data_IF_319140398682
#
_entry.id   IF_319140398682
#
_cell.length_a   1.000
_cell.length_b   1.000
_cell.length_c   1.000
_cell.angle_alpha   90.00
_cell.angle_beta   90.00
_cell.angle_gamma   90.00
#
_symmetry.space_group_name_H-M   'P 1'
#
loop_
_entity.id
_entity.type
_entity.pdbx_description
1 polymer ?
#
# COMPACT_ATOMS: atom_id res chain seq x y z
N UNK A 1 4.11 -24.41 3.30
CA UNK A 1 4.08 -25.52 4.19
C UNK A 1 5.35 -25.46 5.32
N UNK A 2 6.47 -25.81 5.24
CA UNK A 2 7.17 -25.53 6.48
C UNK A 2 7.35 -24.87 7.67
N UNK A 3 7.40 -23.41 6.36
CA UNK A 3 7.31 -22.52 8.15
C UNK A 3 6.07 -22.71 8.79
N UNK A 4 4.93 -22.84 8.18
CA UNK A 4 3.63 -22.79 9.46
C UNK A 4 4.14 -24.76 10.55
N UNK A 5 4.39 -25.55 9.80
CA UNK A 5 4.47 -26.75 10.56
C UNK A 5 5.82 -26.19 11.59
N UNK A 6 6.50 -25.38 11.43
CA UNK A 6 7.98 -25.35 12.43
C UNK A 6 7.30 -23.90 13.69
N UNK A 7 5.97 -23.80 12.88
CA UNK A 7 5.54 -22.42 13.45
C UNK A 7 4.02 -22.53 14.14
N UNK A 8 3.65 -23.89 15.41
CA UNK A 8 2.26 -24.19 15.12
C UNK A 8 1.15 -22.50 15.99
N UNK A 9 1.59 -21.96 16.14
CA UNK A 9 0.97 -20.62 16.97
C UNK A 9 0.51 -19.66 15.60
N UNK A 10 1.13 -19.95 14.47
CA UNK A 10 1.20 -18.97 13.70
C UNK A 10 -0.35 -19.46 12.62
N UNK A 11 -1.18 -18.94 12.10
CA UNK A 11 -2.15 -18.77 11.75
C UNK A 11 -1.82 -19.06 10.03
N UNK A 12 -1.06 -17.46 9.41
CA UNK A 12 -0.37 -17.85 8.18
C UNK A 12 1.07 -17.75 8.12
N UNK A 13 1.48 -18.20 6.88
CA UNK A 13 2.68 -18.11 6.54
C UNK A 13 2.48 -17.00 5.10
N UNK A 14 3.80 -16.06 5.03
CA UNK A 14 3.82 -15.77 3.78
C UNK A 14 5.44 -15.01 3.30
N UNK A 15 5.06 -14.65 2.41
CA UNK A 15 6.94 -14.28 1.22
C UNK A 15 7.19 -13.10 0.94
N UNK A 16 8.01 -12.99 0.99
CA UNK A 16 8.31 -11.04 -0.26
C UNK A 16 7.48 -11.77 -1.40
N UNK A 17 7.26 -10.40 -1.98
CA UNK A 17 6.75 -10.28 -3.47
C UNK A 17 7.78 -9.17 -4.29
N UNK A 18 7.98 -10.08 -5.70
CA UNK A 18 8.54 -8.94 -6.01
C UNK A 18 7.47 -8.53 -7.43
N UNK A 19 7.94 -7.56 -8.51
CA UNK A 19 6.55 -7.36 -9.64
C UNK A 19 7.31 -7.29 -10.55
N UNK A 20 6.89 -7.87 -11.57
CA UNK A 20 6.92 -8.49 -13.03
C UNK A 20 6.00 -7.60 -14.11
N UNK A 21 6.51 -7.30 -15.52
CA UNK A 21 5.63 -7.03 -16.69
C UNK A 21 4.81 -7.71 -17.28
N UNK A 22 4.12 -7.43 -17.52
CA UNK A 22 3.35 -8.84 -19.07
C UNK A 22 4.05 -9.65 -19.49
N UNK A 23 5.43 -9.28 -19.87
CA UNK A 23 6.28 -10.02 -20.47
C UNK A 23 7.19 -11.16 -19.40
N UNK A 24 7.02 -11.27 -17.93
CA UNK A 24 7.88 -11.72 -16.96
C UNK A 24 9.06 -10.83 -16.69
N UNK A 25 9.49 -9.78 -17.10
CA UNK A 25 10.20 -8.95 -16.76
C UNK A 25 10.49 -8.61 -15.81
N UNK A 26 11.44 -8.70 -14.68
CA UNK A 26 11.32 -8.17 -13.30
C UNK A 26 11.34 -6.19 -13.57
N UNK A 27 10.57 -5.44 -12.63
CA UNK A 27 10.69 -4.09 -12.47
C UNK A 27 11.15 -3.67 -11.56
N UNK A 28 10.38 -4.18 -10.02
CA UNK A 28 11.09 -3.71 -8.69
C UNK A 28 10.92 -4.59 -7.91
N UNK A 29 11.20 -4.75 -6.56
CA UNK A 29 11.13 -5.26 -5.66
C UNK A 29 9.74 -4.34 -5.05
N UNK A 30 8.91 -5.55 -4.54
CA UNK A 30 7.34 -4.96 -3.46
C UNK A 30 7.85 -4.81 -2.06
N UNK A 31 7.23 -5.24 -1.25
CA UNK A 31 7.26 -5.53 0.18
C UNK A 31 8.50 -6.65 0.36
N UNK A 32 9.21 -6.58 1.11
CA UNK A 32 10.44 -7.11 1.48
C UNK A 32 10.42 -7.19 3.37
N UNK A 33 8.87 -6.88 3.42
CA UNK A 33 9.08 -6.85 4.93
C UNK A 33 8.92 -8.23 6.10
N UNK A 34 9.80 -8.22 6.80
CA UNK A 34 9.87 -9.77 7.40
C UNK A 34 9.36 -9.41 8.73
N UNK A 35 7.96 -10.00 9.38
CA UNK A 35 7.12 -9.69 10.34
C UNK A 35 6.95 -11.40 10.86
N UNK A 36 6.79 -11.62 11.86
CA UNK A 36 7.01 -12.78 12.47
C UNK A 36 6.27 -12.12 14.04
N UNK A 37 4.95 -13.59 14.21
CA UNK A 37 4.22 -12.92 15.42
C UNK A 37 3.08 -12.23 15.45
N UNK A 38 3.10 -11.01 16.25
CA UNK A 38 1.80 -10.62 16.34
C UNK A 38 1.97 -9.18 15.10
N UNK A 39 1.34 -9.34 13.85
CA UNK A 39 1.60 -8.69 12.44
C UNK A 39 0.46 -7.50 12.53
N UNK A 40 -0.27 -7.53 13.71
CA UNK A 40 -1.53 -6.32 13.49
C UNK A 40 -1.17 -5.07 13.39
N UNK A 41 -0.40 -4.58 14.88
CA UNK A 41 -0.09 -2.93 14.13
C UNK A 41 0.89 -2.96 13.12
N UNK A 42 1.66 -3.81 12.03
CA UNK A 42 2.45 -3.55 11.19
C UNK A 42 1.31 -3.74 9.81
N UNK A 43 0.38 -4.63 9.44
CA UNK A 43 -0.74 -4.41 8.97
C UNK A 43 -1.83 -3.14 8.94
N UNK A 44 -2.00 -2.73 10.24
CA UNK A 44 -2.66 -1.47 10.51
C UNK A 44 -1.72 -0.30 9.34
N UNK A 45 -0.66 -0.09 9.77
CA UNK A 45 0.65 0.71 8.74
C UNK A 45 0.27 0.76 7.41
N UNK A 46 0.73 -0.60 7.23
CA UNK A 46 1.09 -0.63 5.18
C UNK A 46 0.48 -2.28 5.45
N UNK A 47 -0.04 -2.63 4.59
CA UNK A 47 -0.17 -4.00 3.25
C UNK A 47 1.12 -4.30 3.14
N UNK A 48 1.52 -5.07 4.06
CA UNK A 48 3.05 -5.46 3.01
C UNK A 48 3.22 -7.03 2.83
N UNK A 49 1.59 -8.02 3.16
CA UNK A 49 1.58 -8.82 1.91
C UNK A 49 0.85 -9.22 0.56
N UNK A 50 0.68 -7.40 0.21
CA UNK A 50 0.79 -6.37 -0.42
C UNK A 50 -0.81 -7.01 -1.61
N UNK A 51 -0.82 -8.43 -1.75
CA UNK A 51 -1.38 -9.00 -3.26
C UNK A 51 -2.09 -10.47 -2.36
N UNK A 52 -3.58 -10.65 -2.79
CA UNK A 52 -4.27 -12.19 -1.82
C UNK A 52 -3.69 -13.47 -2.60
N UNK A 53 -2.67 -13.27 -3.46
CA UNK A 53 -1.72 -14.51 -4.04
C UNK A 53 -0.63 -15.01 -3.00
N UNK A 54 -0.29 -13.97 -1.71
CA UNK A 54 0.66 -14.06 -1.04
C UNK A 54 0.55 -15.35 0.30
N UNK A 55 -0.24 -15.33 1.26
CA UNK A 55 -0.62 -16.10 1.62
C UNK A 55 -0.52 -17.81 1.89
N UNK A 56 -0.25 -18.08 2.73
CA UNK A 56 -0.88 -19.35 2.67
C UNK A 56 -1.45 -19.32 4.25
N UNK A 57 -2.80 -19.64 4.52
CA UNK A 57 -3.80 -19.65 5.30
C UNK A 57 -3.91 -20.98 6.04
N UNK A 58 -4.15 -21.31 7.26
CA UNK A 58 -4.42 -22.35 7.58
C UNK A 58 -6.39 -22.59 7.56
N UNK A 59 -6.35 -23.59 7.12
CA UNK A 59 -7.90 -24.03 7.46
C UNK A 59 -8.77 -23.34 8.57
N UNK A 60 -8.15 -23.43 9.39
CA UNK A 60 -8.90 -23.07 10.74
C UNK A 60 -8.77 -21.91 11.01
N UNK A 61 -7.68 -21.10 10.75
CA UNK A 61 -8.28 -19.88 10.85
C UNK A 61 -8.65 -19.45 10.22
N UNK A 62 -8.63 -19.73 8.76
CA UNK A 62 -9.67 -18.77 7.91
C UNK A 62 -11.35 -19.42 7.92
N UNK A 63 -11.62 -20.23 8.77
CA UNK A 63 -12.62 -20.78 8.92
C UNK A 63 -13.27 -19.52 10.18
N UNK A 64 -12.36 -19.23 11.38
CA UNK A 64 -12.82 -19.21 11.95
C UNK A 64 -13.22 -17.59 12.47
N UNK A 65 -12.16 -17.03 10.90
CA UNK A 65 -12.35 -15.19 10.65
C UNK A 65 -13.21 -14.85 9.27
N UNK A 66 -13.38 -15.92 8.60
CA UNK A 66 -14.30 -15.90 7.42
C UNK A 66 -13.34 -15.52 6.47
N UNK A 67 -13.78 -15.85 5.12
CA UNK A 67 -13.37 -15.15 3.44
C UNK A 67 -13.50 -13.61 3.55
N UNK A 68 -13.69 -13.32 2.19
CA UNK A 68 -13.07 -11.99 1.80
C UNK A 68 -14.64 -11.00 1.83
N UNK A 69 -14.59 -10.10 2.11
CA UNK A 69 -16.02 -9.36 2.92
C UNK A 69 -15.76 -8.79 1.16
N UNK A 70 -17.59 -9.74 0.57
CA UNK A 70 -18.07 -9.14 -0.67
C UNK A 70 -18.78 -8.12 -0.83
N UNK A 71 -18.91 -7.55 -0.06
CA UNK A 71 -19.35 -5.41 0.01
C UNK A 71 -18.44 -4.49 -0.46
N UNK A 72 -16.72 -5.24 -0.43
CA UNK A 72 -15.55 -4.76 -0.60
C UNK A 72 -15.54 -4.45 -2.13
N UNK A 73 -15.06 -3.44 -2.78
CA UNK A 73 -14.40 -3.65 -4.45
C UNK A 73 -13.29 -3.30 -4.32
N UNK A 74 -12.32 -3.44 -3.54
CA UNK A 74 -10.77 -3.40 -3.90
C UNK A 74 -10.49 -3.60 -1.67
N UNK A 75 -9.52 -3.87 -1.94
CA UNK A 75 -8.69 -4.45 -0.77
C UNK A 75 -9.56 -5.36 0.34
N UNK A 76 -9.86 -6.78 0.05
CA UNK A 76 -10.56 -7.68 0.10
C UNK A 76 -9.56 -8.10 1.03
N UNK A 77 -8.34 -8.49 0.09
CA UNK A 77 -7.13 -8.72 0.98
C UNK A 77 -6.47 -8.17 2.19
N UNK A 78 -6.62 -7.43 2.79
CA UNK A 78 -6.15 -6.30 3.59
C UNK A 78 -7.07 -6.72 4.76
N UNK A 79 -8.24 -6.63 4.44
CA UNK A 79 -9.57 -6.85 5.71
C UNK A 79 -9.32 -8.31 6.17
N UNK A 80 -9.04 -9.41 5.52
CA UNK A 80 -8.86 -10.52 5.69
C UNK A 80 -7.90 -10.65 6.66
N UNK A 81 -6.46 -10.01 6.27
CA UNK A 81 -5.35 -10.03 7.04
C UNK A 81 -5.42 -9.48 7.99
N UNK A 82 -6.17 -8.50 8.45
CA UNK A 82 -5.88 -7.69 9.56
C UNK A 82 -7.20 -8.28 10.56
N UNK A 83 -8.19 -9.21 10.28
CA UNK A 83 -8.93 -10.04 11.01
C UNK A 83 -8.20 -11.28 11.08
N UNK A 84 -7.46 -11.33 10.50
CA UNK A 84 -6.40 -12.80 10.52
C UNK A 84 -5.21 -12.30 11.94
N UNK A 85 -4.45 -11.09 11.63
CA UNK A 85 -3.44 -10.94 12.39
C UNK A 85 -4.30 -10.77 13.93
N UNK A 86 -5.73 -10.06 13.87
CA UNK A 86 -6.05 -9.77 15.50
C UNK A 86 -6.43 -11.07 15.98
N UNK A 87 -5.71 -12.18 15.81
CA UNK A 87 -6.31 -13.26 16.44
C UNK A 87 -5.29 -14.31 16.26
N UNK A 88 -4.32 -14.42 15.00
CA UNK A 88 -3.32 -15.56 14.67
C UNK A 88 -1.92 -14.47 14.50
N UNK A 89 -0.87 -15.54 14.84
CA UNK A 89 1.05 -15.23 14.62
C UNK A 89 0.60 -15.07 12.80
N UNK A 90 2.05 -14.21 12.43
CA UNK A 90 2.37 -14.34 11.25
C UNK A 90 3.73 -15.18 10.95
N UNK A 91 4.11 -15.83 10.13
CA UNK A 91 5.38 -16.62 10.25
C UNK A 91 5.65 -15.80 8.59
N UNK A 92 7.19 -15.12 8.00
CA UNK A 92 7.68 -14.44 6.96
C UNK A 92 8.49 -16.01 6.87
N UNK A 93 8.34 -16.29 5.30
CA UNK A 93 9.94 -16.62 4.73
C UNK A 93 10.51 -15.90 4.13
N UNK A 94 11.49 -14.92 4.35
CA UNK A 94 12.25 -14.13 3.88
C UNK A 94 13.12 -14.34 2.29
N UNK A 95 11.73 -14.45 1.34
CA UNK A 95 12.42 -14.82 -0.10
C UNK A 95 11.41 -14.58 -0.95
N UNK A 96 11.59 -13.89 -2.07
CA UNK A 96 10.37 -13.36 -3.03
C UNK A 96 10.12 -14.55 -3.48
N UNK A 97 8.65 -15.26 -3.10
CA UNK A 97 8.13 -16.70 -3.43
C UNK A 97 7.01 -16.08 -4.72
N UNK A 98 6.56 -15.13 -4.47
CA UNK A 98 5.85 -14.57 -5.41
C UNK A 98 5.95 -13.35 -6.40
N UNK A 99 5.93 -13.91 -7.43
CA UNK A 99 5.91 -12.48 -8.24
C UNK A 99 4.70 -11.63 -8.99
N UNK A 100 4.49 -11.10 -8.35
CA UNK A 100 3.18 -10.04 -8.99
C UNK A 100 3.19 -8.89 -10.64
N UNK A 101 2.16 -9.32 -11.58
CA UNK A 101 2.32 -8.92 -12.57
C UNK A 101 1.86 -8.20 -12.60
N UNK A 102 1.92 -6.55 -12.87
CA UNK A 102 1.35 -5.29 -13.30
C UNK A 102 0.89 -5.65 -14.89
N UNK A 103 0.00 -5.03 -15.00
CA UNK A 103 -0.56 -4.64 -16.45
C UNK A 103 -1.63 -3.39 -16.89
N UNK A 104 -1.22 -2.98 -17.52
CA UNK A 104 -1.93 -1.23 -18.15
C UNK A 104 -3.30 -1.36 -17.28
N UNK A 105 -4.32 -2.35 -17.44
CA UNK A 105 -5.58 -2.61 -17.70
C UNK A 105 -6.18 -3.12 -16.25
N UNK A 106 -4.89 -3.26 -15.08
CA UNK A 106 -5.58 -3.93 -13.93
C UNK A 106 -6.56 -2.83 -13.65
N UNK A 107 -7.44 -3.88 -12.71
CA UNK A 107 -8.93 -2.96 -11.47
C UNK A 107 -8.20 -2.07 -10.77
N UNK A 108 -6.78 -1.93 -10.25
CA UNK A 108 -6.51 -0.98 -9.82
C UNK A 108 -5.80 0.80 -9.83
N UNK A 109 -6.72 0.63 -11.28
CA UNK A 109 -6.67 1.81 -11.81
C UNK A 109 -8.00 2.84 -11.67
N UNK A 110 -9.00 2.43 -10.73
CA UNK A 110 -9.80 3.27 -9.94
C UNK A 110 -9.82 3.77 -8.48
N UNK A 111 -9.25 4.92 -8.81
CA UNK A 111 -8.13 5.28 -7.31
C UNK A 111 -9.28 5.70 -6.64
N UNK A 112 -10.69 6.05 -6.53
CA UNK A 112 -11.65 6.74 -5.59
C UNK A 112 -12.41 5.20 -5.14
N UNK A 113 -12.69 4.40 -6.36
CA UNK A 113 -13.00 2.86 -5.66
C UNK A 113 -12.10 2.44 -4.59
N UNK A 114 -10.61 2.39 -4.50
CA UNK A 114 -9.59 2.20 -3.95
C UNK A 114 -9.68 3.00 -2.73
N UNK A 115 -9.66 4.40 -2.76
CA UNK A 115 -9.67 5.30 -1.37
C UNK A 115 -11.17 4.79 -0.96
N UNK A 116 -12.10 4.55 -1.25
CA UNK A 116 -13.26 4.50 -0.31
C UNK A 116 -12.72 3.08 0.20
N UNK A 117 -12.56 1.84 -0.77
CA UNK A 117 -12.56 0.70 0.03
C UNK A 117 -11.23 0.69 1.05
N UNK A 118 -9.87 1.31 1.45
CA UNK A 118 -9.13 1.64 2.20
C UNK A 118 -9.72 1.94 3.75
N UNK A 119 -10.39 3.45 3.36
CA UNK A 119 -11.23 4.21 4.43
C UNK A 119 -11.94 3.35 4.79
N UNK A 120 -12.81 2.64 4.49
CA UNK A 120 -13.76 1.52 4.77
C UNK A 120 -13.08 0.27 5.95
N UNK A 121 -12.05 -0.10 5.05
CA UNK A 121 -11.41 -1.35 6.40
C UNK A 121 -10.39 -0.63 7.03
N UNK A 122 -9.85 0.84 6.73
CA UNK A 122 -9.46 1.29 7.85
C UNK A 122 -9.82 1.94 9.20
N UNK A 123 -11.44 1.97 8.79
CA UNK A 123 -12.23 2.53 9.84
C UNK A 123 -13.06 1.30 10.44
N UNK A 124 -12.58 -0.13 10.19
CA UNK A 124 -13.44 -0.90 10.82
C UNK A 124 -12.40 -1.38 11.57
N UNK A 125 -11.13 -1.64 11.14
CA UNK A 125 -9.80 -2.01 11.76
C UNK A 125 -9.60 -1.40 12.76
N UNK A 126 -9.64 0.40 13.45
CA UNK A 126 -9.15 0.71 14.48
C UNK A 126 -10.60 0.97 15.23
N UNK A 127 -11.27 0.95 14.55
CA UNK A 127 -12.98 0.57 15.74
C UNK A 127 -12.99 -0.92 16.59
N UNK A 128 -11.87 -1.59 16.46
CA UNK A 128 -12.19 -2.75 16.70
C UNK A 128 -10.54 -3.03 17.23
N UNK A 129 -9.68 -1.53 17.19
CA UNK A 129 -7.90 -2.42 17.53
C UNK A 129 -7.65 -1.74 19.26
N UNK A 130 -6.92 -2.15 19.93
CA UNK A 130 -6.65 -1.76 21.39
C UNK A 130 -6.32 -0.13 21.44
N UNK A 131 -6.56 0.35 22.34
CA UNK A 131 -5.95 1.46 22.88
C UNK A 131 -4.63 1.90 22.17
N UNK A 132 -3.34 0.86 22.69
CA UNK A 132 -2.18 0.58 22.35
C UNK A 132 -1.54 1.45 21.05
N UNK A 133 -3.01 0.45 19.95
CA UNK A 133 -2.36 1.09 18.59
C UNK A 133 -2.96 2.54 17.87
N UNK A 134 -4.16 3.10 18.62
CA UNK A 134 -4.96 3.88 18.20
C UNK A 134 -4.04 5.04 17.34
N UNK A 135 -2.99 5.50 18.07
CA UNK A 135 -2.08 6.48 17.36
C UNK A 135 -1.36 6.16 15.89
N UNK A 136 -1.57 4.94 15.58
CA UNK A 136 -1.36 4.40 13.92
C UNK A 136 -2.23 5.03 13.02
N UNK A 137 -3.66 5.52 13.58
CA UNK A 137 -4.68 5.39 12.76
C UNK A 137 -3.84 7.01 11.39
N UNK A 138 -3.22 7.75 11.98
CA UNK A 138 -2.74 8.94 11.16
C UNK A 138 -1.79 8.47 10.20
N UNK A 139 -1.11 7.74 10.67
CA UNK A 139 0.35 7.02 9.54
C UNK A 139 -0.32 6.19 8.92
N UNK A 140 -1.17 5.43 8.81
CA UNK A 140 -2.20 4.36 8.27
C UNK A 140 -2.81 5.52 7.34
N UNK A 141 -3.40 6.68 7.46
CA UNK A 141 -4.41 7.25 6.47
C UNK A 141 -3.04 8.28 5.65
N UNK A 142 -2.00 8.44 6.22
CA UNK A 142 -1.01 9.38 5.30
C UNK A 142 -0.02 7.87 4.53
N UNK A 143 -0.07 6.82 4.56
CA UNK A 143 0.74 5.93 4.18
C UNK A 143 -0.20 6.01 2.92
N UNK A 144 -1.74 5.36 3.17
CA UNK A 144 -2.72 5.46 1.96
C UNK A 144 -2.40 5.95 0.99
N UNK A 145 -2.46 7.28 1.64
CA UNK A 145 -2.37 8.72 0.86
C UNK A 145 -1.17 8.84 -0.13
N UNK A 146 -0.08 8.50 0.25
CA UNK A 146 1.30 8.86 -0.31
C UNK A 146 1.18 7.66 -1.24
N UNK A 147 0.58 6.44 -1.59
CA UNK A 147 0.57 5.44 -2.43
C UNK A 147 -0.66 5.65 -3.02
N UNK A 148 -1.53 6.21 -3.06
CA UNK A 148 -2.55 6.72 -3.87
C UNK A 148 -2.29 8.18 -4.88
N UNK A 149 -1.36 8.82 -4.26
CA UNK A 149 -0.41 9.86 -4.66
C UNK A 149 0.08 9.48 -5.85
N UNK A 150 1.03 8.77 -5.40
CA UNK A 150 2.01 7.70 -6.45
C UNK A 150 1.51 7.18 -7.74
N UNK A 151 -0.04 6.67 -7.42
CA UNK A 151 -0.78 5.63 -8.58
C UNK A 151 -1.90 6.91 -9.36
N UNK A 152 -2.07 8.24 -8.58
CA UNK A 152 -2.55 9.22 -9.77
C UNK A 152 -1.96 9.51 -10.54
N UNK A 153 0.21 9.72 -9.97
CA UNK A 153 0.85 10.60 -11.02
C UNK A 153 2.30 9.73 -11.55
N UNK A 154 1.02 8.00 -11.96
CA UNK A 154 2.00 7.03 -12.81
C UNK A 154 2.47 7.32 -14.07
N UNK A 155 3.25 6.60 -15.04
CA UNK A 155 3.58 7.05 -16.18
C UNK A 155 1.98 7.59 -16.82
N UNK A 156 2.53 8.38 -18.02
CA UNK A 156 1.44 8.60 -18.91
C UNK A 156 0.11 9.56 -18.22
N UNK A 157 0.21 10.09 -17.02
CA UNK A 157 -0.90 10.41 -16.05
C UNK A 157 -1.57 11.48 -16.82
N UNK A 158 -3.04 11.77 -16.41
CA UNK A 158 -4.10 12.72 -16.82
C UNK A 158 -4.54 13.40 -15.93
N UNK A 159 -4.68 14.95 -16.39
CA UNK A 159 -5.11 16.14 -15.97
C UNK A 159 -6.51 15.53 -14.70
N UNK A 160 -7.63 14.69 -15.28
CA UNK A 160 -8.38 14.12 -14.21
C UNK A 160 -7.48 13.66 -13.28
N UNK A 161 -6.74 12.85 -13.19
CA UNK A 161 -5.96 11.76 -12.37
C UNK A 161 -4.96 13.18 -11.29
N UNK A 162 -4.44 14.22 -12.70
CA UNK A 162 -3.24 14.69 -11.06
C UNK A 162 -4.45 15.74 -9.85
N UNK A 163 -5.82 16.07 -10.87
CA UNK A 163 -6.34 16.41 -9.45
C UNK A 163 -6.81 15.44 -8.43
N UNK A 164 -6.62 14.10 -8.79
CA UNK A 164 -6.95 13.47 -7.32
C UNK A 164 -5.74 13.39 -6.84
N UNK A 165 -4.73 13.51 -7.43
CA UNK A 165 -3.14 13.77 -6.67
C UNK A 165 -3.04 14.90 -5.49
N UNK A 166 -4.14 16.03 -6.37
CA UNK A 166 -3.97 17.03 -5.11
C UNK A 166 -4.81 16.81 -4.28
N UNK A 167 -5.55 16.09 -3.74
CA UNK A 167 -6.59 15.89 -2.98
C UNK A 167 -5.91 14.25 -2.11
N UNK A 168 -5.25 13.58 -2.60
CA UNK A 168 -4.87 12.82 -1.80
C UNK A 168 -3.25 13.26 -1.35
N UNK A 169 -2.30 14.22 -1.75
CA UNK A 169 -1.55 14.55 -1.25
C UNK A 169 -1.28 15.29 -0.08
N UNK A 170 -2.88 16.31 -0.01
CA UNK A 170 -3.13 17.17 0.92
C UNK A 170 -3.37 16.32 1.98
N UNK A 171 -4.41 14.78 2.03
CA UNK A 171 -4.39 13.90 3.20
C UNK A 171 -3.39 13.14 3.51
N UNK A 172 -2.55 13.31 2.53
CA UNK A 172 -1.09 12.66 3.27
C UNK A 172 -0.45 13.88 4.29
N UNK A 173 -0.64 14.87 3.55
CA UNK A 173 0.43 16.22 4.83
C UNK A 173 -0.06 16.47 5.95
N UNK A 174 -1.66 16.65 6.09
CA UNK A 174 -2.33 16.59 7.23
C UNK A 174 -2.30 15.74 8.05
N UNK A 175 -1.89 14.38 7.59
CA UNK A 175 -1.90 13.30 8.60
C UNK A 175 -0.35 12.71 9.02
N UNK A 176 0.49 13.21 8.38
CA UNK A 176 2.10 13.74 8.34
C UNK A 176 2.83 14.62 7.98
N UNK A 177 2.71 15.85 8.91
CA UNK A 177 3.25 17.01 8.62
C UNK A 177 4.37 16.69 8.00
N UNK A 178 5.65 16.22 8.58
CA UNK A 178 6.49 15.91 8.01
C UNK A 178 7.00 15.61 6.82
N UNK A 179 5.84 15.67 6.03
CA UNK A 179 6.21 14.98 4.56
C UNK A 179 6.44 16.26 3.89
N UNK A 180 5.96 17.68 4.51
CA UNK A 180 5.76 18.68 3.78
C UNK A 180 7.35 19.24 3.46
N UNK A 181 8.18 18.92 4.49
CA UNK A 181 9.44 19.23 4.50
C UNK A 181 10.40 18.29 3.63
N UNK A 182 9.67 17.26 2.67
CA UNK A 182 10.34 16.51 1.59
C UNK A 182 10.95 17.07 0.36
N UNK A 183 11.97 16.49 -0.01
CA UNK A 183 12.55 16.97 -1.70
C UNK A 183 11.64 16.22 -2.65
N UNK A 184 10.76 15.20 -2.22
CA UNK A 184 9.81 14.52 -3.14
C UNK A 184 8.82 15.30 -2.92
N UNK A 185 8.08 16.02 -2.57
CA UNK A 185 6.88 16.93 -2.51
C UNK A 185 6.97 17.73 -3.13
N UNK A 186 7.87 18.63 -3.80
CA UNK A 186 8.37 19.55 -4.81
C UNK A 186 8.26 18.78 -6.22
N UNK A 187 8.74 17.88 -6.25
CA UNK A 187 8.64 16.75 -7.64
C UNK A 187 6.83 16.58 -7.65
N UNK A 188 6.64 15.99 -6.74
CA UNK A 188 5.06 16.02 -6.94
C UNK A 188 4.09 17.05 -7.65
N UNK A 189 4.30 18.07 -6.81
CA UNK A 189 4.23 18.98 -7.47
C UNK A 189 4.10 19.62 -8.88
N UNK A 190 5.45 19.79 -9.06
CA UNK A 190 5.84 20.13 -10.26
C UNK A 190 5.05 19.18 -11.26
N UNK A 191 4.95 18.10 -11.33
CA UNK A 191 4.45 17.16 -11.96
C UNK A 191 2.97 17.39 -12.16
N UNK A 192 2.31 17.36 -11.00
CA UNK A 192 0.92 18.05 -10.81
C UNK A 192 0.49 18.97 -12.07
N UNK A 193 1.42 20.02 -11.78
CA UNK A 193 1.39 21.76 -12.34
C UNK A 193 1.44 21.54 -13.65
N UNK A 194 2.91 20.63 -14.07
CA UNK A 194 3.14 20.24 -15.69
C UNK A 194 2.26 19.92 -16.39
N UNK A 195 1.10 18.54 -15.58
CA UNK A 195 0.24 17.81 -16.19
C UNK A 195 -1.00 18.76 -16.65
N UNK A 196 -1.26 19.66 -15.44
CA UNK A 196 -2.62 20.24 -15.55
C UNK A 196 -2.43 21.25 -16.49
N UNK A 197 -1.32 22.01 -16.48
CA UNK A 197 -1.28 23.64 -17.68
C UNK A 197 -0.43 23.34 -18.89
N UNK A 198 0.04 22.30 -18.86
CA UNK A 198 0.51 22.17 -20.84
C UNK A 198 -0.48 21.51 -20.98
N UNK A 199 -0.29 21.70 -22.53
CA UNK A 199 -0.95 20.06 -23.56
C UNK A 199 -0.14 18.80 -22.82
N UNK A 200 -1.24 18.04 -23.26
CA UNK A 200 -0.53 16.41 -22.83
C UNK A 200 0.13 16.22 -23.89
N UNK A 201 0.88 16.17 -25.01
CA UNK A 201 2.01 15.77 -25.38
C UNK A 201 2.88 16.52 -25.20
N UNK A 202 3.47 18.37 -25.03
CA UNK A 202 4.36 18.32 -24.57
C UNK A 202 4.62 18.56 -22.87
N UNK A 203 3.65 18.12 -21.87
CA UNK A 203 3.64 17.14 -20.93
C UNK A 203 4.11 16.09 -20.86
N UNK A 204 4.05 15.10 -21.59
CA UNK A 204 4.69 13.89 -21.67
C UNK A 204 6.14 13.81 -22.68
N UNK A 205 6.65 14.91 -23.36
CA UNK A 205 7.44 14.85 -23.72
C UNK A 205 8.43 15.75 -22.44
N UNK A 206 7.85 16.22 -22.39
CA UNK A 206 8.87 17.03 -21.35
C UNK A 206 9.09 15.93 -19.51
N UNK A 207 7.87 15.46 -19.33
CA UNK A 207 8.33 14.38 -18.26
C UNK A 207 9.31 13.23 -18.62
N UNK A 208 9.18 12.79 -20.19
CA UNK A 208 10.38 11.58 -20.87
C UNK A 208 11.69 12.26 -20.86
N UNK A 209 11.97 13.23 -21.35
CA UNK A 209 12.84 13.91 -20.93
C UNK A 209 13.52 14.34 -19.95
N UNK A 210 13.23 14.31 -19.09
CA UNK A 210 13.37 14.77 -17.42
C UNK A 210 13.05 14.43 -16.57
N UNK A 211 12.91 12.93 -17.14
CA UNK A 211 12.92 11.49 -15.45
C UNK A 211 13.07 11.98 -14.23
N UNK A 212 14.73 12.13 -13.92
CA UNK A 212 14.97 12.42 -13.03
C UNK A 212 13.59 13.60 -11.65
N UNK A 213 13.89 14.86 -12.84
CA UNK A 213 12.83 15.68 -12.01
C UNK A 213 11.51 15.41 -11.79
N UNK A 214 10.77 14.25 -12.21
CA UNK A 214 9.40 13.66 -12.34
C UNK A 214 9.73 12.15 -11.61
N UNK A 215 10.99 11.97 -11.37
CA UNK A 215 10.65 10.84 -10.69
C UNK A 215 9.68 10.80 -8.78
N UNK A 216 9.12 10.51 -8.65
CA UNK A 216 8.14 10.59 -7.62
C UNK A 216 8.39 9.19 -6.70
N UNK A 217 9.40 8.40 -7.50
CA UNK A 217 9.00 6.88 -6.69
C UNK A 217 9.63 7.62 -5.09
N UNK A 218 10.60 8.17 -4.84
CA UNK A 218 10.66 8.68 -3.37
C UNK A 218 9.23 8.90 -2.40
N UNK A 219 7.94 9.08 -2.73
CA UNK A 219 7.42 8.63 -2.16
C UNK A 219 6.96 7.90 -1.59
N UNK A 220 7.10 6.69 -2.05
CA UNK A 220 6.86 5.38 -1.59
C UNK A 220 7.90 4.88 -0.59
N UNK A 221 8.94 5.64 -0.50
CA UNK A 221 10.47 5.63 0.62
C UNK A 221 9.76 6.07 1.79
N UNK A 222 8.70 7.33 1.91
CA UNK A 222 8.45 7.95 2.90
C UNK A 222 6.94 7.03 3.60
N UNK A 223 6.61 6.07 2.88
CA UNK A 223 5.53 4.96 3.76
C UNK A 223 6.21 4.62 5.01
N UNK A 224 5.84 5.05 6.36
CA UNK A 224 6.14 4.54 7.35
C UNK A 224 5.48 3.04 7.45
N UNK A 225 6.87 1.99 7.39
CA UNK A 225 6.94 0.43 7.58
C UNK A 225 6.89 0.18 8.80
N UNK A 226 8.21 0.84 9.55
CA UNK A 226 8.08 0.08 10.93
C UNK A 226 7.03 1.42 12.03
N UNK A 227 7.15 0.61 13.23
CA UNK A 227 5.68 0.81 14.15
C UNK A 227 6.37 2.34 14.90
N UNK A 228 5.94 3.34 14.85
CA UNK A 228 6.41 4.94 15.48
C UNK A 228 6.27 4.47 16.16
N UNK A 229 7.19 5.63 17.45
CA UNK A 229 7.14 5.19 18.81
C UNK A 229 5.74 5.81 19.43
N UNK A 230 5.32 5.94 20.04
CA UNK A 230 3.88 6.64 20.93
C UNK A 230 4.39 7.89 20.99
N UNK A 231 4.37 9.08 20.78
CA UNK A 231 4.81 10.22 21.32
C UNK A 231 4.09 10.63 21.36
N UNK A 232 3.04 10.30 22.51
CA UNK A 232 2.09 11.06 23.39
C UNK A 232 3.12 12.30 24.34
#
# INVERSE_FOLDING_TARGET
LRALQENPQAGVAYSWTDVIDDNSQFLHTGSHLTVNGNAYANLLLVNFLEHGSNPLIRRQALNEVGGFDESLNSCEDLDMYLRLAAHYHFVAVPSPQILYRVSSNSMSTNLLRMETSYLQVIKRAFAQAPESVQYLKKYSLSNIYKYLTFKALGENTLRHRSYLAIKFIWYAMINDPTLSRTRVIWKVLLKIVTVIFLPAQIAQLWINNNKGLFNISALLVHIKREIPSDNT
#
